data_IF_866928672114
#
_entry.id   IF_866928672114
#
_cell.length_a   1.000
_cell.length_b   1.000
_cell.length_c   1.000
_cell.angle_alpha   90.00
_cell.angle_beta   90.00
_cell.angle_gamma   90.00
#
_symmetry.space_group_name_H-M   'P 1'
#
loop_
_entity.id
_entity.type
_entity.pdbx_description
1 polymer ?
#
# COMPACT_ATOMS: atom_id res chain seq x y z
N UNK A 1 -6.01 -5.39 -4.77
CA UNK A 1 -4.41 -6.10 -4.04
C UNK A 1 -4.28 -7.84 -3.73
N UNK A 2 -4.60 -7.65 -2.80
CA UNK A 2 -4.83 -9.45 -2.42
C UNK A 2 -5.16 -10.07 -3.47
N UNK A 3 -6.43 -10.38 -4.40
CA UNK A 3 -6.63 -11.09 -4.74
C UNK A 3 -5.81 -11.04 -6.38
N UNK A 4 -5.42 -9.90 -6.79
CA UNK A 4 -4.65 -9.56 -7.89
C UNK A 4 -2.90 -10.22 -7.91
N UNK A 5 -2.63 -10.58 -6.42
CA UNK A 5 -1.11 -11.14 -6.19
C UNK A 5 -1.03 -12.35 -6.60
N UNK A 6 -1.63 -13.54 -6.97
CA UNK A 6 -1.58 -14.82 -7.21
C UNK A 6 -1.58 -14.73 -9.01
N UNK A 7 -0.15 -15.92 -9.33
CA UNK A 7 0.26 -16.19 -10.47
C UNK A 7 -1.35 -16.50 -11.60
N UNK A 8 -2.05 -17.83 -10.75
CA UNK A 8 -3.33 -17.97 -11.53
C UNK A 8 -4.55 -17.45 -11.64
N UNK A 9 -5.33 -17.92 -12.60
CA UNK A 9 -6.59 -16.89 -12.33
C UNK A 9 -7.19 -17.81 -11.63
N UNK A 10 -8.24 -17.15 -10.92
CA UNK A 10 -9.16 -17.81 -9.78
C UNK A 10 -10.78 -16.97 -10.25
N UNK A 11 -11.73 -17.64 -9.92
CA UNK A 11 -12.88 -17.75 -10.10
C UNK A 11 -13.72 -16.09 -9.24
N UNK A 12 -13.71 -15.18 -9.46
CA UNK A 12 -13.99 -14.54 -8.14
C UNK A 12 -15.41 -14.91 -7.01
N UNK A 13 -16.35 -15.28 -7.79
CA UNK A 13 -17.18 -15.82 -7.62
C UNK A 13 -17.32 -17.34 -6.68
N UNK A 14 -16.34 -17.69 -6.77
CA UNK A 14 -16.19 -19.18 -5.84
C UNK A 14 -15.23 -18.62 -4.73
N UNK A 15 -14.93 -17.31 -4.18
CA UNK A 15 -14.48 -16.67 -2.81
C UNK A 15 -15.49 -16.28 -2.34
N UNK A 16 -16.26 -15.95 -2.56
CA UNK A 16 -17.53 -15.45 -1.35
C UNK A 16 -16.76 -14.26 -0.89
N UNK A 17 -17.46 -14.28 0.45
CA UNK A 17 -17.25 -13.26 1.26
C UNK A 17 -15.51 -13.35 1.95
N UNK A 18 -14.82 -14.49 1.26
CA UNK A 18 -13.98 -14.73 2.22
C UNK A 18 -12.69 -14.43 1.38
N UNK A 19 -12.59 -13.01 0.93
CA UNK A 19 -11.42 -12.44 0.15
C UNK A 19 -9.87 -12.82 0.63
N UNK A 20 -9.84 -12.80 2.24
CA UNK A 20 -8.61 -12.50 2.97
C UNK A 20 -8.62 -14.19 3.36
N UNK A 21 -9.41 -15.19 2.98
CA UNK A 21 -8.84 -16.68 3.32
C UNK A 21 -9.40 -17.76 2.25
N UNK A 22 -8.65 -17.27 1.47
CA UNK A 22 -8.31 -18.19 0.01
C UNK A 22 -6.93 -18.55 -0.27
N UNK A 23 -6.54 -19.77 -0.72
CA UNK A 23 -5.09 -19.97 -1.10
C UNK A 23 -5.01 -19.37 -2.34
N UNK A 24 -4.13 -18.15 -2.70
CA UNK A 24 -3.96 -17.29 -4.01
C UNK A 24 -2.37 -18.08 -4.83
N UNK A 25 -2.30 -19.44 -4.20
CA UNK A 25 -0.91 -20.13 -4.89
C UNK A 25 0.32 -19.20 -4.47
N UNK A 26 1.07 -18.97 -6.03
CA UNK A 26 2.23 -18.97 -5.75
C UNK A 26 2.14 -17.21 -6.02
N UNK A 27 2.75 -16.28 -5.03
CA UNK A 27 2.66 -14.91 -5.50
C UNK A 27 3.43 -14.26 -6.77
N UNK A 28 3.26 -13.50 -6.81
CA UNK A 28 3.70 -12.58 -8.30
C UNK A 28 5.14 -11.49 -7.49
N UNK A 29 4.39 -10.64 -6.74
CA UNK A 29 5.37 -9.77 -5.97
C UNK A 29 4.99 -10.05 -4.28
N UNK A 30 6.09 -9.62 -3.52
CA UNK A 30 5.60 -9.02 -1.85
C UNK A 30 5.35 -7.89 -1.99
N UNK A 31 4.65 -7.45 -1.38
CA UNK A 31 4.24 -6.36 -0.49
C UNK A 31 4.77 -5.65 0.63
N UNK A 32 5.22 -4.85 0.88
CA UNK A 32 6.00 -4.31 2.36
C UNK A 32 5.06 -3.32 2.58
N UNK A 33 4.74 -2.34 1.89
CA UNK A 33 4.15 -1.23 2.58
C UNK A 33 2.40 -1.04 0.96
N UNK A 34 1.42 -0.51 1.43
CA UNK A 34 0.50 0.79 0.74
C UNK A 34 -0.21 1.60 1.47
N UNK A 35 -0.83 2.57 0.66
CA UNK A 35 -1.43 3.66 1.07
C UNK A 35 -2.60 3.47 -0.15
N UNK A 36 -3.89 3.27 0.07
CA UNK A 36 -4.85 3.88 -1.06
C UNK A 36 -5.16 5.67 -0.58
N UNK A 37 -5.50 6.53 -1.99
CA UNK A 37 -5.70 7.58 -1.54
C UNK A 37 -7.51 7.36 -2.15
N UNK A 38 -7.73 8.75 -1.98
CA UNK A 38 -9.47 8.88 -2.69
C UNK A 38 -9.00 8.49 -4.73
N UNK A 39 -8.08 9.32 -4.85
CA UNK A 39 -7.38 9.78 -6.47
C UNK A 39 -6.65 8.33 -7.10
N UNK A 40 -5.92 8.28 -6.03
CA UNK A 40 -4.43 7.39 -6.55
C UNK A 40 -4.21 6.79 -5.09
N UNK A 41 -2.90 5.81 -5.58
CA UNK A 41 -2.42 4.41 -4.65
C UNK A 41 -0.71 4.75 -4.77
N UNK A 42 -0.17 4.33 -3.66
CA UNK A 42 1.28 3.92 -3.71
C UNK A 42 1.26 2.70 -2.62
N UNK A 43 2.37 1.75 -3.07
CA UNK A 43 2.82 0.21 -3.11
C UNK A 43 4.44 0.27 -2.81
N UNK A 44 4.78 -0.05 -2.00
CA UNK A 44 5.88 -0.85 -2.16
C UNK A 44 6.40 -1.82 -2.31
N UNK A 45 6.86 -2.79 -3.17
CA UNK A 45 6.95 -3.85 -3.74
C UNK A 45 8.72 -4.30 -3.77
N UNK A 46 8.36 -5.74 -3.84
CA UNK A 46 9.69 -5.95 -4.23
C UNK A 46 9.07 -7.40 -4.98
N UNK A 47 9.27 -7.98 -6.82
CA UNK A 47 9.23 -9.24 -6.99
C UNK A 47 9.56 -10.55 -6.34
N UNK A 48 9.18 -11.02 -6.43
CA UNK A 48 9.45 -13.01 -6.22
C UNK A 48 10.61 -13.43 -7.02
N UNK A 49 11.22 -14.71 -7.00
CA UNK A 49 11.90 -15.33 -8.03
C UNK A 49 11.68 -15.49 -9.67
N UNK A 50 10.43 -16.00 -9.15
CA UNK A 50 9.62 -16.14 -10.73
C UNK A 50 8.53 -14.78 -11.03
N UNK A 51 8.65 -14.48 -10.20
CA UNK A 51 7.49 -12.77 -10.30
C UNK A 51 7.60 -11.94 -11.29
N UNK A 52 6.62 -10.86 -11.31
CA UNK A 52 6.59 -9.85 -12.11
C UNK A 52 5.77 -8.43 -12.33
N UNK A 53 6.51 -7.39 -11.54
CA UNK A 53 5.66 -6.99 -11.01
C UNK A 53 4.61 -5.67 -11.90
N UNK A 54 4.90 -5.78 -13.51
CA UNK A 54 4.28 -5.57 -14.44
C UNK A 54 3.06 -6.26 -14.63
N UNK A 55 3.22 -7.96 -14.29
CA UNK A 55 1.84 -8.45 -14.29
C UNK A 55 1.31 -7.84 -13.19
N UNK A 56 1.57 -8.23 -12.37
CA UNK A 56 0.52 -7.81 -11.00
C UNK A 56 0.17 -6.45 -11.24
N UNK A 57 0.70 -5.25 -11.10
CA UNK A 57 -0.08 -4.11 -11.33
C UNK A 57 -0.99 -4.24 -12.53
N UNK A 58 -0.97 -4.56 -13.75
CA UNK A 58 -1.59 -5.22 -14.66
C UNK A 58 -3.02 -5.86 -14.38
N UNK A 59 -2.66 -7.06 -13.51
CA UNK A 59 -4.23 -8.05 -12.97
C UNK A 59 -4.93 -6.62 -11.69
N UNK A 60 -4.27 -5.93 -10.95
CA UNK A 60 -4.69 -5.11 -10.24
C UNK A 60 -5.57 -4.32 -10.54
N UNK A 61 -4.85 -3.23 -11.62
CA UNK A 61 -5.23 -1.99 -12.20
C UNK A 61 -6.61 -2.63 -13.19
N UNK A 62 -6.71 -3.58 -13.76
CA UNK A 62 -7.62 -4.26 -15.01
C UNK A 62 -8.78 -5.12 -13.94
N UNK A 63 -8.42 -5.15 -12.92
CA UNK A 63 -9.29 -6.31 -12.28
C UNK A 63 -10.56 -5.27 -11.81
N UNK A 64 -9.48 -4.36 -10.93
CA UNK A 64 -10.36 -2.80 -10.47
C UNK A 64 -11.20 -2.34 -11.59
N UNK A 65 -11.04 -1.83 -12.52
CA UNK A 65 -11.06 -1.51 -13.32
C UNK A 65 -12.66 -1.80 -14.15
N UNK A 66 -12.43 -3.10 -14.56
CA UNK A 66 -13.91 -3.96 -14.25
C UNK A 66 -14.83 -4.24 -13.64
N UNK A 67 -14.30 -3.80 -12.36
CA UNK A 67 -15.03 -4.05 -10.69
C UNK A 67 -15.94 -2.70 -10.75
N UNK A 68 -14.94 -1.53 -10.89
CA UNK A 68 -15.82 -0.39 -10.83
C UNK A 68 -16.38 0.24 -11.79
N UNK A 69 -16.16 -0.07 -13.40
CA UNK A 69 -17.33 0.28 -14.26
C UNK A 69 -18.62 -0.61 -14.21
N UNK A 70 -18.66 -1.80 -13.67
CA UNK A 70 -19.55 -2.79 -13.79
C UNK A 70 -20.64 -2.30 -12.48
N UNK A 71 -19.92 -1.67 -11.71
CA UNK A 71 -20.72 -1.24 -10.06
C UNK A 71 -21.12 -0.33 -10.31
N UNK A 72 -20.74 0.88 -10.98
CA UNK A 72 -21.38 2.18 -11.73
C UNK A 72 -21.84 2.66 -13.19
N UNK A 73 -22.00 1.40 -13.47
CA UNK A 73 -22.42 1.10 -15.57
C UNK A 73 -21.64 2.18 -15.65
N UNK A 74 -20.81 2.14 -16.09
CA UNK A 74 -19.35 3.05 -16.74
C UNK A 74 -18.65 2.31 -17.49
N UNK A 75 -18.40 2.80 -18.57
CA UNK A 75 -17.51 2.79 -19.83
C UNK A 75 -16.47 3.21 -19.87
N UNK A 76 -15.67 2.45 -20.81
CA UNK A 76 -13.84 3.34 -20.77
C UNK A 76 -12.96 3.28 -19.67
N UNK A 77 -11.93 4.09 -19.69
CA UNK A 77 -10.90 4.16 -19.30
C UNK A 77 -11.29 4.38 -17.48
N UNK A 78 -10.64 3.90 -16.44
CA UNK A 78 -10.99 3.80 -15.16
C UNK A 78 -9.55 5.31 -15.25
N UNK A 79 -8.91 4.44 -14.85
CA UNK A 79 -6.98 5.13 -14.83
C UNK A 79 -6.53 5.92 -15.92
N UNK A 80 -5.79 7.43 -15.42
CA UNK A 80 -5.77 8.35 -16.28
C UNK A 80 -4.22 8.03 -17.27
N UNK A 81 -3.38 6.96 -16.69
CA UNK A 81 -2.63 6.85 -17.54
C UNK A 81 -1.93 5.92 -16.79
N UNK A 82 -0.17 5.05 -17.71
CA UNK A 82 0.34 4.40 -16.62
C UNK A 82 0.63 4.36 -15.32
N UNK A 83 0.84 3.45 -15.03
CA UNK A 83 1.48 3.60 -13.35
C UNK A 83 2.99 4.16 -13.59
N UNK A 84 3.17 4.63 -12.12
CA UNK A 84 4.90 5.19 -12.41
C UNK A 84 5.74 4.59 -11.28
N UNK A 85 7.12 4.26 -11.37
CA UNK A 85 7.54 3.54 -10.85
C UNK A 85 9.07 3.80 -10.63
N UNK A 86 9.84 4.05 -9.27
CA UNK A 86 11.15 4.41 -8.88
C UNK A 86 11.21 3.03 -7.80
N UNK A 87 13.06 2.91 -8.61
CA UNK A 87 13.53 1.99 -7.92
C UNK A 87 14.32 2.44 -6.59
N UNK A 88 14.05 2.01 -5.43
CA UNK A 88 14.94 2.12 -4.17
C UNK A 88 15.75 1.37 -4.23
N UNK A 89 17.46 2.30 -4.60
CA UNK A 89 18.34 1.53 -4.87
C UNK A 89 19.42 1.68 -3.69
N UNK A 90 19.25 2.06 -2.63
CA UNK A 90 19.35 2.05 -1.19
C UNK A 90 18.57 2.39 -0.22
N UNK A 91 18.89 1.83 1.00
CA UNK A 91 18.10 1.71 2.25
C UNK A 91 17.82 2.99 2.66
N UNK A 92 18.46 4.27 2.80
CA UNK A 92 18.06 5.63 2.90
C UNK A 92 16.75 5.95 2.20
N UNK A 93 16.80 5.99 1.04
CA UNK A 93 15.79 6.19 0.37
C UNK A 93 14.55 5.41 0.06
N UNK A 94 14.74 3.58 0.74
CA UNK A 94 13.69 3.01 1.00
C UNK A 94 12.93 3.48 2.12
N UNK A 95 13.45 3.94 3.08
CA UNK A 95 12.93 4.36 4.22
C UNK A 95 12.40 5.40 4.35
N UNK A 96 12.89 6.63 3.20
CA UNK A 96 11.84 7.65 3.00
C UNK A 96 10.53 7.29 1.87
N UNK A 97 10.77 6.38 0.94
CA UNK A 97 9.62 5.89 0.10
C UNK A 97 8.71 5.28 1.43
N UNK A 98 8.99 4.50 2.46
CA UNK A 98 8.16 3.96 2.99
C UNK A 98 7.64 4.83 4.47
N UNK A 99 8.39 5.50 4.61
CA UNK A 99 7.82 6.94 5.43
C UNK A 99 6.70 7.71 4.47
N UNK A 100 7.23 7.84 3.24
CA UNK A 100 6.48 8.69 2.41
C UNK A 100 4.96 7.95 1.92
N UNK A 101 4.78 6.60 1.71
CA UNK A 101 3.57 6.22 1.56
C UNK A 101 2.81 6.36 2.76
N UNK A 102 3.55 6.10 3.92
CA UNK A 102 2.06 6.35 5.07
C UNK A 102 2.35 7.37 5.87
N UNK A 103 2.82 8.44 5.27
CA UNK A 103 2.60 10.17 4.88
C UNK A 103 1.15 10.65 4.44
N UNK A 104 1.82 9.61 3.11
CA UNK A 104 0.45 10.33 2.32
C UNK A 104 -0.96 11.08 2.70
N UNK A 105 -1.68 10.01 3.52
CA UNK A 105 -3.19 10.40 3.93
C UNK A 105 -3.27 11.62 4.41
N UNK A 106 -1.91 12.09 5.10
CA UNK A 106 -1.76 13.20 5.66
C UNK A 106 -2.19 14.79 4.95
N UNK A 107 -2.53 14.86 3.45
CA UNK A 107 -2.69 15.09 2.57
C UNK A 107 -4.17 15.54 2.63
N UNK A 108 -5.04 14.54 3.14
CA UNK A 108 -6.51 14.54 3.58
C UNK A 108 -6.95 15.53 4.79
N UNK A 109 -6.21 16.11 5.65
CA UNK A 109 -6.40 17.02 6.85
C UNK A 109 -5.92 18.02 7.10
N UNK A 110 -4.26 18.18 6.24
CA UNK A 110 -3.52 19.09 6.32
C UNK A 110 -2.94 19.24 4.61
N UNK A 111 -3.63 19.94 4.32
CA UNK A 111 -3.20 19.81 2.38
C UNK A 111 -1.46 20.59 2.06
N UNK A 112 -0.99 21.32 2.67
CA UNK A 112 0.20 21.97 2.66
C UNK A 112 1.25 21.39 3.53
N UNK A 113 0.89 20.27 4.37
CA UNK A 113 1.70 19.76 5.17
C UNK A 113 3.08 19.83 4.76
N UNK A 114 3.22 19.32 3.25
CA UNK A 114 5.52 19.14 2.91
C UNK A 114 5.64 21.10 2.60
N UNK A 115 4.71 21.72 2.61
CA UNK A 115 5.88 22.87 2.50
C UNK A 115 6.05 23.45 3.54
N UNK A 116 4.87 23.86 4.48
CA UNK A 116 4.59 24.68 5.84
C UNK A 116 5.07 23.66 6.92
N UNK A 117 5.27 22.47 6.74
CA UNK A 117 5.75 21.30 7.68
C UNK A 117 4.39 20.95 8.83
N UNK A 118 4.39 20.07 9.75
CA UNK A 118 3.67 19.09 10.59
C UNK A 118 3.36 20.15 11.72
N UNK A 119 2.41 21.02 11.36
CA UNK A 119 1.69 21.93 12.73
C UNK A 119 1.32 21.07 13.73
N UNK A 120 0.49 19.85 13.39
CA UNK A 120 0.01 19.29 14.85
C UNK A 120 0.69 17.77 14.65
N UNK A 121 1.62 17.41 15.76
CA UNK A 121 2.10 16.08 15.32
C UNK A 121 1.45 15.18 16.05
N UNK A 122 0.38 15.70 17.15
CA UNK A 122 -0.53 14.60 17.56
C UNK A 122 -1.53 14.32 16.90
N UNK A 123 -2.43 15.45 16.49
CA UNK A 123 -3.40 15.15 15.56
C UNK A 123 -2.94 14.30 14.12
N UNK A 124 -2.16 14.70 13.59
CA UNK A 124 -1.53 14.12 12.43
C UNK A 124 -1.36 12.07 12.73
N UNK A 125 -0.73 12.04 14.04
CA UNK A 125 -0.38 11.20 14.65
C UNK A 125 -2.09 9.90 14.42
N UNK A 126 -2.93 10.67 15.06
CA UNK A 126 -4.62 9.59 15.60
C UNK A 126 -4.55 9.64 14.51
N UNK A 127 -4.70 10.28 13.47
CA UNK A 127 -5.49 10.75 12.02
C UNK A 127 -4.77 9.11 11.48
N UNK A 128 -3.62 9.20 11.10
CA UNK A 128 -2.62 8.21 10.53
C UNK A 128 -3.08 6.48 11.55
N UNK A 129 -3.37 6.68 12.42
CA UNK A 129 -3.78 5.38 13.72
C UNK A 129 -5.25 5.14 13.10
N UNK A 130 -6.09 5.85 12.71
CA UNK A 130 -7.39 5.42 12.14
C UNK A 130 -7.74 5.37 10.72
N UNK A 131 -6.62 5.62 9.80
CA UNK A 131 -6.64 5.74 8.46
C UNK A 131 -6.66 4.17 7.96
N UNK A 132 -7.44 3.28 7.93
CA UNK A 132 -7.82 1.76 7.51
C UNK A 132 -7.28 1.37 5.91
N UNK A 133 -7.23 2.21 5.31
CA UNK A 133 -6.78 2.40 3.51
C UNK A 133 -5.26 2.55 3.66
N UNK A 134 -4.47 1.93 4.73
CA UNK A 134 -3.06 2.26 4.60
C UNK A 134 -2.82 0.64 5.45
N UNK A 135 -1.25 0.29 4.92
CA UNK A 135 -0.73 -0.61 5.87
C UNK A 135 -0.03 0.08 7.29
N UNK A 136 -0.47 1.09 7.47
CA UNK A 136 -0.08 1.96 8.71
C UNK A 136 0.17 1.27 9.89
N UNK A 137 -1.47 0.48 10.27
CA UNK A 137 -2.24 -0.29 11.28
C UNK A 137 -1.35 -1.62 11.43
N UNK A 138 -0.98 -2.07 10.36
CA UNK A 138 -0.11 -3.41 10.44
C UNK A 138 1.01 -3.65 11.03
N UNK A 139 1.67 -2.14 10.93
CA UNK A 139 2.98 -1.89 11.46
C UNK A 139 2.94 -1.53 12.86
N UNK A 140 1.96 -0.97 13.34
CA UNK A 140 1.84 -0.70 14.76
C UNK A 140 0.74 -2.47 15.38
N UNK A 141 0.89 -2.95 14.63
CA UNK A 141 0.47 -4.26 15.14
C UNK A 141 -1.18 -4.69 15.63
N UNK A 142 -2.11 -3.98 14.84
CA UNK A 142 -3.24 -4.05 14.78
C UNK A 142 -3.41 -5.56 14.17
N UNK A 143 -4.56 -6.28 14.75
CA UNK A 143 -4.96 -7.54 14.59
C UNK A 143 -6.17 -7.43 13.10
N UNK A 144 -6.17 -7.33 11.98
CA UNK A 144 -6.92 -7.48 10.86
C UNK A 144 -6.29 -8.06 9.54
N UNK A 145 -7.52 -8.50 9.20
CA UNK A 145 -7.54 -8.95 8.22
C UNK A 145 -6.96 -8.98 6.86
N UNK A 146 -6.27 -7.53 6.45
CA UNK A 146 -5.67 -6.88 5.78
C UNK A 146 -4.25 -7.26 5.65
N UNK A 147 -3.68 -7.96 7.13
CA UNK A 147 -2.36 -8.27 7.07
C UNK A 147 -2.10 -9.10 5.87
N UNK A 148 -2.83 -10.22 5.94
CA UNK A 148 -2.03 -11.01 4.55
C UNK A 148 -1.80 -10.46 3.52
N UNK A 149 -2.31 -9.55 3.32
CA UNK A 149 -1.36 -8.32 1.93
C UNK A 149 -0.06 -8.14 2.16
N UNK A 150 -0.08 -7.88 3.35
CA UNK A 150 1.88 -8.00 3.61
C UNK A 150 2.40 -9.00 3.40
N UNK A 151 3.66 -8.97 2.88
CA UNK A 151 5.14 -10.01 3.33
C UNK A 151 6.16 -8.92 3.96
N UNK A 152 6.02 -8.87 4.93
CA UNK A 152 7.16 -7.99 5.67
C UNK A 152 8.50 -8.62 5.48
N UNK A 153 8.65 -9.71 5.48
CA UNK A 153 10.32 -10.79 5.53
C UNK A 153 10.69 -10.76 4.51
N UNK A 154 10.10 -10.41 3.33
CA UNK A 154 11.20 -10.12 1.79
C UNK A 154 11.50 -8.74 1.95
N UNK A 155 11.12 -7.59 3.27
CA UNK A 155 11.91 -6.51 3.35
C UNK A 155 13.01 -6.14 4.26
N UNK A 156 13.64 -5.21 3.86
CA UNK A 156 14.51 -5.18 5.31
C UNK A 156 14.02 -4.57 6.85
N UNK A 157 14.34 -5.69 7.78
CA UNK A 157 13.81 -5.53 8.89
C UNK A 157 13.82 -3.81 9.78
N UNK A 158 13.44 -3.02 9.12
CA UNK A 158 14.23 -1.50 9.93
C UNK A 158 13.29 -1.08 11.48
N UNK A 159 12.17 -2.01 11.16
CA UNK A 159 11.29 -1.58 12.13
C UNK A 159 10.71 -2.82 13.20
N UNK A 160 11.46 -3.02 14.17
CA UNK A 160 11.35 -4.10 14.80
C UNK A 160 10.09 -3.83 15.93
N UNK A 161 9.81 -2.63 16.12
CA UNK A 161 9.00 -2.46 16.95
C UNK A 161 7.80 -1.45 16.69
N UNK A 162 6.97 -1.14 17.19
CA UNK A 162 5.96 0.31 17.04
C UNK A 162 6.19 1.40 17.22
N UNK A 163 7.01 1.75 18.35
CA UNK A 163 8.11 2.38 18.90
C UNK A 163 8.84 3.14 17.37
N UNK A 164 9.48 2.07 17.68
CA UNK A 164 10.41 2.63 16.36
C UNK A 164 9.70 3.08 15.26
N UNK A 165 8.86 2.27 14.74
CA UNK A 165 8.13 2.71 13.70
C UNK A 165 7.76 4.05 13.05
N UNK A 166 6.99 4.47 14.44
CA UNK A 166 6.28 5.64 14.86
C UNK A 166 7.61 6.85 14.60
N UNK A 167 8.52 6.57 15.30
CA UNK A 167 9.59 8.04 14.89
C UNK A 167 10.21 7.84 13.58
N UNK A 168 10.54 6.75 13.25
CA UNK A 168 11.21 6.30 12.14
C UNK A 168 9.52 7.24 10.66
N UNK A 169 8.53 6.52 11.49
CA UNK A 169 7.31 7.84 10.12
C UNK A 169 7.87 9.89 9.96
N UNK A 170 8.33 9.60 11.59
CA UNK A 170 8.02 11.22 11.54
C UNK A 170 9.58 11.80 10.96
N UNK A 171 10.95 11.24 11.39
CA UNK A 171 11.76 11.81 11.14
C UNK A 171 12.23 12.05 10.04
N UNK A 172 11.65 11.53 8.75
CA UNK A 172 11.30 12.38 7.84
C UNK A 172 10.29 13.09 7.29
N UNK A 173 9.71 14.12 8.17
CA UNK A 173 8.94 14.87 8.01
C UNK A 173 9.68 16.21 8.18
N UNK A 174 10.61 15.97 9.28
CA UNK A 174 11.39 17.01 9.89
C UNK A 174 13.36 17.11 9.41
N UNK A 175 13.26 16.01 8.23
CA UNK A 175 14.19 16.54 7.34
C UNK A 175 13.75 17.36 6.24
N UNK A 176 14.44 18.59 6.70
CA UNK A 176 14.64 19.90 4.99
C UNK A 176 15.44 19.08 4.36
#
# INVERSE_FOLDING_TARGET
MFLSNGKENFNVRSIGNKIYNFNRGKQLVDIGAYCLMPNHFHILLTQTNNGDVSKFIHKLLTGYSMYYNKKYERVGALFEGKFKSEHANNDRYLKYLFSYIHLNPVKLIDTDWKEAGIKDKRKIIKFLEQFIYSSFQDYLGVKRPQKVILNTKAFPNYFSRPNQFRNEIFDWVDYK
#
